data_IF_701826966455
#
_entry.id   IF_701826966455
#
_cell.length_a   1.000
_cell.length_b   1.000
_cell.length_c   1.000
_cell.angle_alpha   90.00
_cell.angle_beta   90.00
_cell.angle_gamma   90.00
#
_symmetry.space_group_name_H-M   'P 1'
#
loop_
_entity.id
_entity.type
_entity.pdbx_description
1 polymer ?
#
# COMPACT_ATOMS: atom_id res chain seq x y z
N UNK A 1 -90.30 -53.70 -23.69
CA UNK A 1 -89.52 -52.33 -24.26
C UNK A 1 -89.46 -51.61 -23.12
N UNK A 2 -88.96 -52.08 -21.85
CA UNK A 2 -88.06 -51.68 -20.63
C UNK A 2 -86.35 -51.37 -20.75
N UNK A 3 -85.60 -52.34 -21.17
CA UNK A 3 -84.23 -52.27 -21.20
C UNK A 3 -83.72 -51.10 -21.71
N UNK A 4 -84.33 -50.84 -23.05
CA UNK A 4 -83.55 -49.93 -23.81
C UNK A 4 -83.83 -48.52 -23.31
N UNK A 5 -84.65 -47.84 -22.41
CA UNK A 5 -84.76 -46.76 -21.96
C UNK A 5 -84.11 -46.84 -20.53
N UNK A 6 -83.66 -47.73 -19.73
CA UNK A 6 -82.69 -47.51 -18.61
C UNK A 6 -81.48 -47.19 -19.03
N UNK A 7 -80.76 -47.90 -20.08
CA UNK A 7 -79.21 -47.50 -20.88
C UNK A 7 -79.21 -46.35 -21.30
N UNK A 8 -80.17 -45.10 -21.47
CA UNK A 8 -80.21 -44.21 -22.55
C UNK A 8 -80.19 -43.24 -21.39
N UNK A 9 -80.93 -43.56 -19.89
CA UNK A 9 -80.71 -42.49 -18.97
C UNK A 9 -79.89 -42.37 -18.27
N UNK A 10 -78.88 -43.85 -18.04
CA UNK A 10 -78.11 -43.39 -16.83
C UNK A 10 -76.81 -42.72 -17.92
N UNK A 11 -76.48 -43.22 -19.65
CA UNK A 11 -75.23 -42.69 -20.28
C UNK A 11 -75.39 -41.16 -19.85
N UNK A 12 -76.62 -40.26 -20.03
CA UNK A 12 -77.25 -38.92 -19.64
C UNK A 12 -76.59 -38.29 -18.45
N UNK A 13 -77.39 -39.34 -17.47
CA UNK A 13 -76.50 -38.86 -15.98
C UNK A 13 -75.27 -38.57 -15.47
N UNK A 14 -74.36 -39.69 -16.46
CA UNK A 14 -72.92 -39.71 -15.81
C UNK A 14 -72.49 -38.27 -17.03
N UNK A 15 -73.43 -38.62 -18.25
CA UNK A 15 -72.43 -37.11 -19.19
C UNK A 15 -72.71 -35.83 -18.58
N UNK A 16 -74.04 -35.47 -17.66
CA UNK A 16 -74.40 -34.41 -16.68
C UNK A 16 -73.35 -34.02 -15.84
N UNK A 17 -72.73 -35.57 -14.92
CA UNK A 17 -72.37 -35.37 -14.03
C UNK A 17 -70.62 -34.54 -14.40
N UNK A 18 -70.52 -35.57 -15.63
CA UNK A 18 -69.02 -35.30 -16.21
C UNK A 18 -68.27 -33.46 -16.65
N UNK A 19 -69.66 -32.96 -17.13
CA UNK A 19 -70.06 -31.48 -17.14
C UNK A 19 -69.88 -30.78 -15.69
N UNK A 20 -70.75 -31.29 -14.99
CA UNK A 20 -70.52 -30.48 -13.69
C UNK A 20 -69.14 -30.66 -13.02
N UNK A 21 -68.33 -31.74 -13.41
CA UNK A 21 -67.01 -31.68 -12.67
C UNK A 21 -66.29 -30.93 -13.16
N UNK A 22 -66.15 -31.18 -14.46
CA UNK A 22 -65.33 -29.92 -15.62
C UNK A 22 -65.57 -28.48 -15.44
N UNK A 23 -67.25 -27.93 -15.16
CA UNK A 23 -67.13 -26.71 -14.59
C UNK A 23 -66.53 -26.23 -13.12
N UNK A 24 -66.89 -27.53 -12.12
CA UNK A 24 -66.44 -27.05 -10.77
C UNK A 24 -64.77 -27.24 -10.71
N UNK A 25 -63.92 -27.83 -11.72
CA UNK A 25 -62.65 -27.48 -12.35
C UNK A 25 -62.41 -26.31 -12.64
N UNK A 26 -63.11 -26.33 -13.83
CA UNK A 26 -62.70 -24.66 -13.88
C UNK A 26 -62.85 -23.58 -13.21
N UNK A 27 -64.08 -24.01 -12.53
CA UNK A 27 -63.80 -22.33 -11.41
C UNK A 27 -62.75 -22.96 -10.23
N UNK A 28 -61.73 -23.87 -10.16
CA UNK A 28 -61.35 -24.02 -9.13
C UNK A 28 -59.83 -23.36 -10.02
N UNK A 29 -59.79 -23.50 -11.12
CA UNK A 29 -58.79 -23.08 -11.50
C UNK A 29 -58.43 -21.78 -11.94
N UNK A 30 -59.59 -21.10 -12.17
CA UNK A 30 -59.55 -19.41 -11.99
C UNK A 30 -59.55 -19.05 -10.63
N UNK A 31 -59.74 -19.95 -9.76
CA UNK A 31 -59.46 -19.17 -8.47
C UNK A 31 -58.08 -19.21 -8.10
N UNK A 32 -57.64 -20.44 -8.63
CA UNK A 32 -56.22 -20.80 -8.41
C UNK A 32 -54.97 -19.70 -8.92
N UNK A 33 -55.52 -19.33 -10.25
CA UNK A 33 -54.83 -18.52 -11.29
C UNK A 33 -55.15 -16.97 -10.66
N UNK A 34 -56.46 -16.34 -10.05
CA UNK A 34 -56.51 -15.36 -9.29
C UNK A 34 -55.62 -15.07 -8.49
N UNK A 35 -55.50 -16.22 -7.41
CA UNK A 35 -54.99 -16.28 -6.12
C UNK A 35 -53.05 -15.87 -6.37
N UNK A 36 -52.79 -16.52 -7.15
CA UNK A 36 -51.34 -16.34 -7.91
C UNK A 36 -50.98 -15.00 -8.31
N UNK A 37 -51.73 -14.40 -9.02
CA UNK A 37 -51.64 -13.42 -9.45
C UNK A 37 -51.19 -12.61 -8.83
N UNK A 38 -52.80 -12.13 -7.87
CA UNK A 38 -52.38 -11.27 -6.40
C UNK A 38 -51.15 -11.59 -5.81
N UNK A 39 -50.47 -12.74 -5.54
CA UNK A 39 -49.27 -13.16 -5.06
C UNK A 39 -48.05 -12.34 -6.18
N UNK A 40 -48.33 -12.46 -7.12
CA UNK A 40 -47.17 -12.23 -8.00
C UNK A 40 -47.14 -10.43 -8.14
N UNK A 41 -48.07 -10.13 -8.11
CA UNK A 41 -48.69 -8.67 -7.82
C UNK A 41 -47.85 -7.62 -6.44
N UNK A 42 -48.39 -8.05 -5.54
CA UNK A 42 -47.41 -7.95 -4.46
C UNK A 42 -45.92 -7.95 -4.09
N UNK A 43 -45.44 -9.50 -4.53
CA UNK A 43 -44.04 -9.29 -4.68
C UNK A 43 -43.75 -8.06 -5.65
N UNK A 44 -44.04 -7.78 -6.79
CA UNK A 44 -43.49 -7.45 -7.81
C UNK A 44 -43.81 -5.65 -6.83
N UNK A 45 -45.10 -5.67 -6.04
CA UNK A 45 -44.60 -4.13 -6.12
C UNK A 45 -43.55 -3.78 -4.29
N UNK A 46 -43.59 -4.68 -3.62
CA UNK A 46 -42.30 -4.62 -2.74
C UNK A 46 -41.30 -4.89 -3.12
N UNK A 47 -40.67 -5.47 -3.86
CA UNK A 47 -39.65 -5.39 -4.99
C UNK A 47 -39.41 -4.30 -5.40
N UNK A 48 -40.88 -3.89 -6.27
CA UNK A 48 -40.28 -1.67 -6.26
C UNK A 48 -40.16 -0.73 -5.08
N UNK A 49 -41.07 -1.11 -4.25
CA UNK A 49 -40.51 -0.09 -3.31
C UNK A 49 -38.89 -0.95 -2.77
N UNK A 50 -38.53 -1.70 -2.33
CA UNK A 50 -37.06 -2.19 -2.24
C UNK A 50 -36.32 -1.25 -3.04
N UNK A 51 -36.59 -1.62 -4.20
CA UNK A 51 -35.72 -0.98 -5.68
C UNK A 51 -35.45 0.67 -5.14
N UNK A 52 -36.62 1.01 -4.70
CA UNK A 52 -37.09 2.91 -4.73
C UNK A 52 -36.61 3.36 -3.61
N UNK A 53 -36.55 2.80 -2.42
CA UNK A 53 -35.46 2.89 -0.98
C UNK A 53 -33.90 2.65 -1.35
N UNK A 54 -33.70 1.82 -1.88
CA UNK A 54 -32.40 1.59 -2.45
C UNK A 54 -31.59 2.72 -3.41
N UNK A 55 -32.30 3.06 -4.18
CA UNK A 55 -32.08 4.35 -5.23
C UNK A 55 -32.10 5.61 -4.21
N UNK A 56 -32.81 6.00 -3.61
CA UNK A 56 -32.65 7.19 -2.30
C UNK A 56 -31.70 6.86 -1.12
N UNK A 57 -31.37 5.73 -0.90
CA UNK A 57 -30.26 5.88 -0.28
C UNK A 57 -28.95 5.82 -0.90
N UNK A 58 -28.38 5.45 -2.51
CA UNK A 58 -27.76 5.74 -3.09
C UNK A 58 -27.46 7.25 -3.51
N UNK A 59 -28.81 7.65 -3.66
CA UNK A 59 -29.00 9.24 -4.42
C UNK A 59 -28.55 10.36 -2.54
N UNK A 60 -29.02 9.62 -1.37
CA UNK A 60 -28.49 10.23 -0.20
C UNK A 60 -26.88 10.35 0.57
N UNK A 61 -26.24 9.10 -0.33
CA UNK A 61 -25.19 8.95 -0.25
C UNK A 61 -24.14 9.82 -1.22
N UNK A 62 -24.99 10.31 -2.52
CA UNK A 62 -24.33 10.73 -3.50
C UNK A 62 -24.10 12.31 -3.09
N UNK A 63 -25.37 12.37 -2.25
CA UNK A 63 -25.54 13.99 -2.16
C UNK A 63 -24.56 14.39 -0.80
N UNK A 64 -24.29 13.03 0.01
CA UNK A 64 -23.58 13.63 1.33
C UNK A 64 -22.28 13.58 0.54
N UNK A 65 -21.81 12.44 -0.34
CA UNK A 65 -20.31 12.76 -0.69
C UNK A 65 -20.32 13.77 -1.89
N UNK A 66 -21.30 14.42 -1.94
CA UNK A 66 -21.37 16.17 -2.72
C UNK A 66 -21.47 17.08 -2.16
N UNK A 67 -21.31 17.10 -0.56
CA UNK A 67 -21.19 17.81 0.49
C UNK A 67 -20.37 18.38 1.11
N UNK A 68 -19.09 17.35 1.30
CA UNK A 68 -17.89 17.38 1.56
C UNK A 68 -16.95 17.72 0.77
N UNK A 69 -16.73 19.38 0.49
CA UNK A 69 -15.38 20.06 -0.19
C UNK A 69 -14.56 19.09 -0.04
N UNK A 70 -13.85 18.06 -0.78
CA UNK A 70 -12.58 17.46 -0.76
C UNK A 70 -11.15 18.35 -0.50
N UNK A 71 -10.38 18.65 0.55
CA UNK A 71 -9.81 19.30 1.05
C UNK A 71 -8.40 18.51 -0.44
N UNK A 72 -7.97 19.62 -0.81
CA UNK A 72 -6.77 19.71 -1.82
C UNK A 72 -5.46 18.96 -0.89
N UNK A 73 -4.34 18.55 -1.99
CA UNK A 73 -3.23 17.96 -1.05
C UNK A 73 -2.53 19.23 -0.38
N UNK A 74 -2.39 20.58 -0.42
CA UNK A 74 -1.91 21.84 -0.29
C UNK A 74 -2.64 21.88 1.12
N UNK A 75 -4.18 22.03 1.12
CA UNK A 75 -4.83 22.44 1.99
C UNK A 75 -4.76 21.30 3.17
N UNK A 76 -4.52 19.98 2.94
CA UNK A 76 -4.49 18.95 3.97
C UNK A 76 -2.62 19.23 4.44
N UNK A 77 -1.86 19.43 3.91
CA UNK A 77 -0.22 19.78 4.41
C UNK A 77 -0.60 21.07 5.26
N UNK A 78 -0.98 22.21 4.81
CA UNK A 78 -1.40 22.83 5.95
C UNK A 78 -2.15 22.57 6.50
N UNK A 79 -3.20 22.32 6.62
CA UNK A 79 -4.13 21.83 8.02
C UNK A 79 -3.24 20.99 8.77
N UNK A 80 -2.31 20.18 8.56
CA UNK A 80 -1.88 18.68 9.27
C UNK A 80 -0.15 20.01 9.79
N UNK A 81 0.38 20.67 9.10
CA UNK A 81 1.64 21.71 9.93
C UNK A 81 0.58 22.20 10.80
N UNK A 82 -0.18 22.99 10.48
CA UNK A 82 -0.73 23.81 11.85
C UNK A 82 -1.20 23.15 13.10
N UNK A 83 -2.02 21.86 12.81
CA UNK A 83 -2.06 20.98 14.17
C UNK A 83 -0.91 20.72 14.70
N UNK A 84 0.02 19.97 13.89
CA UNK A 84 1.66 19.82 14.72
C UNK A 84 1.81 20.28 15.53
N UNK A 85 1.78 21.90 14.99
CA UNK A 85 2.76 22.99 15.74
C UNK A 85 1.80 23.14 17.01
N UNK A 86 0.35 23.77 16.79
CA UNK A 86 -0.16 23.49 17.89
C UNK A 86 -0.81 22.96 19.37
N UNK A 87 -0.38 21.00 18.69
CA UNK A 87 -0.10 20.07 19.03
C UNK A 87 1.14 20.03 20.36
N UNK A 88 2.37 21.18 19.58
CA UNK A 88 3.90 21.09 20.00
C UNK A 88 4.64 19.20 19.78
N UNK A 89 4.43 19.29 18.53
CA UNK A 89 5.50 18.14 17.90
C UNK A 89 6.57 17.97 17.56
N UNK A 90 7.54 17.16 17.74
CA UNK A 90 9.12 17.87 17.75
C UNK A 90 9.34 18.09 16.59
N UNK A 91 10.16 19.63 16.18
CA UNK A 91 10.26 20.25 15.10
C UNK A 91 10.38 19.51 13.91
N UNK A 92 11.95 18.52 14.03
CA UNK A 92 12.12 17.94 12.87
C UNK A 92 10.82 16.83 12.41
N UNK A 93 9.57 16.72 13.35
CA UNK A 93 9.07 15.80 12.46
C UNK A 93 7.92 16.74 11.60
N UNK A 94 7.80 18.25 12.05
CA UNK A 94 7.49 18.95 11.09
C UNK A 94 7.74 19.36 10.02
N UNK A 95 9.00 19.92 10.31
CA UNK A 95 9.75 20.19 8.92
C UNK A 95 9.77 18.97 7.68
N UNK A 96 9.57 17.87 8.29
CA UNK A 96 9.20 16.49 7.37
C UNK A 96 8.74 17.14 6.13
N UNK A 97 7.55 17.85 6.20
CA UNK A 97 6.35 18.66 5.73
C UNK A 97 6.71 19.25 4.41
N UNK A 98 8.43 20.43 4.80
CA UNK A 98 9.07 21.57 4.09
C UNK A 98 10.11 20.38 3.04
N UNK A 99 10.20 19.50 3.75
CA UNK A 99 11.62 18.36 2.98
C UNK A 99 11.04 17.32 1.75
N UNK A 100 9.89 16.99 2.24
CA UNK A 100 8.94 16.23 1.73
C UNK A 100 7.28 16.21 2.45
N UNK A 101 6.75 16.68 1.05
CA UNK A 101 5.20 17.00 1.16
C UNK A 101 4.69 15.10 1.08
N UNK A 102 5.15 14.40 0.36
CA UNK A 102 4.47 12.61 0.80
C UNK A 102 4.58 12.03 2.40
N UNK A 103 5.11 12.97 3.38
CA UNK A 103 5.30 12.98 4.80
C UNK A 103 3.95 13.24 5.36
N UNK A 104 3.07 13.77 4.68
CA UNK A 104 2.00 14.50 5.57
C UNK A 104 0.86 13.67 6.19
N UNK A 105 0.82 12.22 5.50
CA UNK A 105 -0.08 11.34 6.61
C UNK A 105 0.64 10.68 7.91
N UNK A 106 2.36 10.23 7.30
CA UNK A 106 2.86 10.41 8.40
C UNK A 106 2.77 11.03 9.95
N UNK A 107 2.97 12.22 9.41
CA UNK A 107 3.47 13.53 10.07
C UNK A 107 1.95 13.73 11.16
N UNK A 108 0.39 13.56 10.10
CA UNK A 108 -0.48 13.78 10.86
C UNK A 108 -0.96 12.65 11.57
N UNK A 109 -0.54 11.25 11.31
CA UNK A 109 -0.50 10.19 12.36
C UNK A 109 0.81 9.59 13.71
N UNK A 110 1.43 10.84 13.23
CA UNK A 110 2.48 11.16 14.64
C UNK A 110 1.64 10.52 15.94
N UNK A 111 1.08 11.67 16.37
CA UNK A 111 0.36 11.03 17.96
C UNK A 111 -0.06 10.19 18.26
N UNK A 112 -0.63 9.27 17.44
CA UNK A 112 -1.23 7.71 17.51
C UNK A 112 -0.05 6.94 17.47
N UNK A 113 0.99 6.75 16.73
CA UNK A 113 1.89 6.34 16.18
C UNK A 113 3.32 5.97 16.39
N UNK A 114 3.56 7.44 16.97
CA UNK A 114 5.08 7.49 18.08
C UNK A 114 5.73 6.33 18.73
N UNK A 115 4.98 6.13 19.60
CA UNK A 115 4.75 4.87 20.66
C UNK A 115 4.39 3.33 20.16
N UNK A 116 4.36 2.96 19.03
CA UNK A 116 3.72 2.14 18.55
C UNK A 116 4.79 0.77 18.08
N UNK A 117 5.22 -0.53 18.49
CA UNK A 117 6.12 -1.25 17.98
C UNK A 117 6.22 -1.13 16.46
N UNK A 118 7.39 -1.34 15.42
CA UNK A 118 7.55 -1.29 14.55
C UNK A 118 7.09 -2.86 14.46
N UNK A 119 6.38 -2.98 12.92
CA UNK A 119 6.72 -3.97 12.01
C UNK A 119 7.81 -4.80 12.13
N UNK A 120 7.73 -6.06 12.09
CA UNK A 120 8.80 -7.49 12.24
C UNK A 120 9.15 -7.63 10.91
N UNK A 121 8.27 -7.46 9.71
CA UNK A 121 8.42 -7.65 8.81
C UNK A 121 8.32 -6.65 7.88
N UNK A 122 9.33 -6.90 6.53
CA UNK A 122 9.05 -5.54 5.31
C UNK A 122 7.99 -5.85 4.33
N UNK A 123 7.11 -6.95 4.73
CA UNK A 123 5.79 -7.65 4.29
C UNK A 123 6.56 -7.93 2.47
N UNK A 124 4.87 -7.24 1.60
CA UNK A 124 4.97 -8.08 0.37
C UNK A 124 6.15 -7.12 -0.64
N UNK A 125 6.82 -6.11 -0.01
CA UNK A 125 8.12 -5.27 -0.48
C UNK A 125 9.05 -6.20 -1.07
N UNK A 126 9.45 -7.63 -0.56
CA UNK A 126 10.22 -7.89 -1.00
C UNK A 126 9.44 -9.33 -2.39
N UNK A 127 11.11 -8.85 -3.25
CA UNK A 127 10.78 -9.62 -4.84
C UNK A 127 11.59 -10.68 -4.72
N UNK A 128 11.37 -11.52 -5.00
CA UNK A 128 12.88 -13.07 -5.03
C UNK A 128 14.00 -12.03 -6.66
N UNK A 129 15.08 -11.90 -5.81
CA UNK A 129 15.73 -11.12 -6.77
C UNK A 129 15.94 -9.91 -7.12
N UNK A 130 15.04 -9.05 -6.33
CA UNK A 130 14.96 -7.95 -6.59
C UNK A 130 15.27 -6.98 -4.78
N UNK A 131 15.93 -5.66 -5.18
CA UNK A 131 15.82 -5.00 -3.71
C UNK A 131 15.13 -3.83 -3.66
N UNK A 132 14.80 -4.20 -2.12
CA UNK A 132 13.11 -3.85 -2.33
C UNK A 132 13.56 -2.23 -1.94
N UNK A 133 12.21 -1.47 -2.36
CA UNK A 133 12.42 -0.35 -1.93
C UNK A 133 11.55 -0.02 -0.54
N UNK A 134 12.27 0.30 0.25
CA UNK A 134 11.72 0.86 1.72
C UNK A 134 12.02 2.67 2.13
N UNK A 135 10.65 2.95 2.19
CA UNK A 135 11.09 4.30 2.69
C UNK A 135 11.13 4.55 4.34
N UNK A 136 11.95 5.51 4.85
CA UNK A 136 12.63 5.77 6.04
C UNK A 136 11.28 6.09 6.74
N UNK A 137 9.95 6.56 6.26
CA UNK A 137 9.45 7.47 6.59
C UNK A 137 8.02 6.68 6.29
N UNK A 138 8.19 5.28 6.05
CA UNK A 138 6.78 4.44 6.22
C UNK A 138 6.21 4.00 7.77
N UNK A 139 5.12 4.31 8.05
CA UNK A 139 4.64 4.15 9.25
C UNK A 139 4.30 3.01 9.85
N UNK A 140 5.07 1.70 9.54
CA UNK A 140 5.58 0.53 10.10
C UNK A 140 6.64 0.66 10.37
N UNK A 141 7.50 1.85 10.63
CA UNK A 141 8.95 1.75 11.49
C UNK A 141 9.48 3.19 11.55
N UNK A 142 9.08 4.05 10.66
CA UNK A 142 9.62 5.44 10.70
C UNK A 142 9.34 6.31 12.04
N UNK A 143 8.39 5.83 12.59
CA UNK A 143 8.52 6.56 14.39
C UNK A 143 9.67 6.26 15.30
N UNK A 144 10.38 4.69 14.75
CA UNK A 144 11.04 4.46 15.90
C UNK A 144 12.31 5.24 16.05
N UNK A 145 12.98 4.67 17.32
CA UNK A 145 14.06 5.47 17.10
C UNK A 145 15.50 5.23 16.46
N UNK A 146 15.96 6.18 16.17
CA UNK A 146 17.66 6.15 15.94
C UNK A 146 18.39 7.57 16.11
N UNK A 147 19.46 6.90 17.09
CA UNK A 147 20.27 8.18 17.36
C UNK A 147 19.84 8.61 18.73
N UNK A 148 19.69 10.21 18.41
CA UNK A 148 18.58 10.77 19.41
C UNK A 148 17.29 11.26 18.88
N UNK A 149 17.05 11.12 17.43
CA UNK A 149 15.85 11.14 16.47
C UNK A 149 15.38 9.89 16.36
N UNK A 150 14.37 10.02 15.16
CA UNK A 150 13.48 8.89 14.58
C UNK A 150 13.69 8.76 13.37
N UNK A 151 13.79 7.26 12.47
CA UNK A 151 14.09 6.93 11.29
C UNK A 151 13.37 7.63 10.06
N UNK A 152 12.06 8.31 10.34
CA UNK A 152 11.57 9.42 9.34
C UNK A 152 12.62 10.47 9.02
N UNK A 153 13.28 10.69 10.05
CA UNK A 153 14.23 12.06 9.99
C UNK A 153 15.74 11.95 9.48
N UNK A 154 16.62 11.16 10.33
CA UNK A 154 17.38 10.48 9.80
C UNK A 154 18.08 9.23 9.61
N UNK A 155 17.09 8.31 9.43
CA UNK A 155 17.28 6.82 9.05
C UNK A 155 17.72 6.64 7.80
N UNK A 156 18.05 7.69 6.78
CA UNK A 156 18.30 6.65 5.11
C UNK A 156 19.68 6.04 5.09
N UNK A 157 20.21 5.97 6.02
CA UNK A 157 21.40 4.74 6.40
C UNK A 157 21.02 3.43 6.69
N UNK A 158 20.36 3.35 7.98
CA UNK A 158 19.89 2.10 8.32
C UNK A 158 18.54 1.76 7.19
N UNK A 159 17.55 2.45 6.63
CA UNK A 159 16.80 2.30 5.51
C UNK A 159 17.39 1.68 4.38
N UNK A 160 19.13 2.29 3.94
CA UNK A 160 19.68 1.69 2.87
C UNK A 160 20.41 0.23 3.30
N UNK A 161 20.56 0.26 4.35
CA UNK A 161 21.21 -1.14 4.47
C UNK A 161 20.33 -2.14 4.56
N UNK A 162 19.27 -1.47 5.50
CA UNK A 162 18.05 -2.63 5.47
C UNK A 162 17.21 -3.26 3.71
N UNK A 163 17.42 -2.40 2.96
CA UNK A 163 16.79 -2.52 1.40
C UNK A 163 17.87 -3.54 0.79
N UNK A 164 19.41 -2.91 0.74
CA UNK A 164 20.67 -4.26 0.50
C UNK A 164 20.06 -5.28 1.22
N UNK A 165 20.19 -5.59 2.56
CA UNK A 165 20.30 -7.02 3.71
C UNK A 165 19.13 -7.82 3.35
N UNK A 166 17.62 -6.90 3.21
CA UNK A 166 17.06 -8.09 3.46
C UNK A 166 16.57 -8.13 1.47
N UNK A 167 17.10 -8.00 0.82
CA UNK A 167 17.30 -8.05 -0.96
C UNK A 167 17.74 -8.78 -1.28
N UNK A 168 19.29 -9.06 -0.59
CA UNK A 168 20.34 -9.97 -0.94
C UNK A 168 20.08 -11.13 -0.32
N UNK A 169 19.74 -11.35 1.25
CA UNK A 169 19.33 -12.59 1.80
C UNK A 169 18.19 -12.94 1.44
N UNK A 170 16.72 -12.53 0.41
CA UNK A 170 15.79 -12.82 0.57
C UNK A 170 14.83 -13.48 1.78
N UNK A 171 15.16 -12.17 2.85
CA UNK A 171 14.77 -12.36 4.60
C UNK A 171 13.97 -10.64 4.93
N UNK A 172 12.68 -10.89 4.52
CA UNK A 172 11.60 -10.11 4.77
C UNK A 172 11.74 -9.89 6.50
N UNK A 173 12.41 -10.20 7.37
CA UNK A 173 12.12 -9.86 9.00
C UNK A 173 13.59 -8.75 8.85
N UNK A 174 14.52 -8.12 8.16
CA UNK A 174 15.38 -7.46 8.27
C UNK A 174 14.96 -6.02 7.97
N UNK A 175 14.12 -5.32 8.81
CA UNK A 175 13.64 -4.03 8.54
C UNK A 175 13.97 -3.08 8.92
N UNK A 176 14.34 -1.66 8.60
CA UNK A 176 14.56 -0.47 8.96
C UNK A 176 14.64 -0.35 10.51
N UNK A 177 13.45 -0.42 11.42
CA UNK A 177 14.05 -0.46 12.62
C UNK A 177 14.67 -1.39 13.13
N UNK A 178 14.84 -3.14 12.81
CA UNK A 178 15.94 -3.76 13.65
C UNK A 178 17.19 -3.00 13.04
N UNK A 179 17.84 -2.46 11.49
CA UNK A 179 18.68 -1.80 11.61
C UNK A 179 19.33 -0.90 11.84
N UNK A 180 18.37 0.08 12.32
CA UNK A 180 18.42 1.74 13.38
C UNK A 180 18.61 1.05 14.13
N UNK A 181 18.05 -0.02 14.90
CA UNK A 181 18.60 -0.28 16.41
C UNK A 181 19.45 -0.79 16.35
N UNK A 182 19.99 -1.72 15.45
CA UNK A 182 21.44 -2.42 15.05
C UNK A 182 22.62 -1.12 15.63
N UNK A 183 22.26 -0.44 14.30
CA UNK A 183 23.10 0.66 14.08
C UNK A 183 23.53 1.54 15.18
N UNK A 184 22.76 2.14 16.39
CA UNK A 184 22.33 2.80 17.63
C UNK A 184 23.19 2.05 18.70
N UNK A 185 23.18 0.62 18.69
CA UNK A 185 23.83 -0.64 19.43
C UNK A 185 24.95 -0.45 19.35
N UNK A 186 25.70 -0.62 18.25
CA UNK A 186 27.14 -0.54 18.16
C UNK A 186 27.63 0.80 17.62
N UNK A 187 27.29 1.71 18.48
CA UNK A 187 27.58 3.46 18.21
C UNK A 187 27.78 3.94 16.42
N UNK A 188 27.46 3.36 15.62
CA UNK A 188 27.37 3.84 14.09
C UNK A 188 26.44 5.13 13.56
N UNK A 189 25.85 5.71 14.69
CA UNK A 189 25.35 7.15 14.71
C UNK A 189 26.23 8.34 15.17
N UNK A 190 26.58 9.89 14.94
CA UNK A 190 26.52 10.71 15.85
C UNK A 190 25.56 11.24 16.73
N UNK A 191 25.68 12.06 17.82
CA UNK A 191 24.58 13.11 18.72
C UNK A 191 24.28 13.86 17.63
N UNK A 192 24.81 14.16 16.11
CA UNK A 192 23.89 15.00 15.45
C UNK A 192 23.04 14.10 14.65
N UNK A 193 22.73 13.41 14.92
CA UNK A 193 22.04 11.78 13.57
C UNK A 193 22.58 11.43 12.51
N UNK A 194 24.00 11.88 12.31
CA UNK A 194 24.28 11.52 11.38
C UNK A 194 25.01 9.62 11.11
N UNK A 195 24.60 9.01 10.54
CA UNK A 195 25.23 7.94 10.13
C UNK A 195 26.53 7.64 9.35
N UNK A 196 27.81 7.22 10.77
CA UNK A 196 29.14 6.90 10.33
C UNK A 196 29.10 5.99 8.74
N UNK A 197 30.38 6.30 7.73
CA UNK A 197 30.26 5.99 7.12
C UNK A 197 31.07 4.37 7.40
N UNK A 198 32.15 3.66 8.51
CA UNK A 198 32.24 2.57 9.03
C UNK A 198 30.59 1.55 9.47
N UNK A 199 29.55 2.50 9.39
CA UNK A 199 28.54 1.54 9.24
C UNK A 199 28.09 0.89 7.72
N UNK A 200 28.54 1.28 6.60
CA UNK A 200 28.33 1.24 5.38
C UNK A 200 29.13 -0.18 4.84
N UNK A 201 30.40 0.30 5.81
CA UNK A 201 31.51 -0.70 5.53
C UNK A 201 31.14 -2.04 6.50
N UNK A 202 30.65 -2.15 7.95
CA UNK A 202 31.49 -3.05 8.73
C UNK A 202 29.50 -3.81 9.12
N UNK A 203 28.54 -2.99 9.12
CA UNK A 203 27.29 -3.83 9.53
C UNK A 203 27.02 -4.86 8.55
N UNK A 204 27.27 -4.75 7.08
CA UNK A 204 26.64 -5.70 6.21
C UNK A 204 26.91 -6.95 6.42
N UNK A 205 28.48 -7.21 7.22
CA UNK A 205 28.55 -8.65 7.90
C UNK A 205 27.83 -9.12 8.76
N UNK A 206 27.13 -8.51 9.51
CA UNK A 206 26.04 -9.28 10.52
C UNK A 206 24.67 -10.19 9.60
N UNK A 207 24.74 -9.42 8.60
CA UNK A 207 23.71 -10.24 7.74
C UNK A 207 24.73 -11.07 6.31
N UNK A 208 25.66 -11.49 6.71
CA UNK A 208 26.72 -12.49 5.96
C UNK A 208 26.67 -12.18 4.64
N UNK A 209 26.84 -10.82 4.52
CA UNK A 209 26.98 -9.80 3.26
C UNK A 209 28.35 -9.90 3.30
N UNK A 210 29.34 -9.62 2.34
CA UNK A 210 30.09 -9.42 1.48
C UNK A 210 30.21 -7.61 1.15
N UNK A 211 31.37 -6.61 1.78
CA UNK A 211 31.33 -5.68 1.34
C UNK A 211 32.72 -5.01 1.13
N UNK A 212 32.76 -4.11 -0.37
CA UNK A 212 33.84 -2.97 -0.56
C UNK A 212 33.45 -1.79 -1.36
N UNK A 213 34.53 -0.96 -0.59
CA UNK A 213 34.21 0.49 -0.83
C UNK A 213 35.29 0.92 -1.96
N UNK A 214 34.53 2.27 -2.69
CA UNK A 214 35.19 2.61 -3.55
C UNK A 214 34.73 3.52 -4.31
N UNK A 215 35.15 4.74 -5.23
CA UNK A 215 34.74 5.36 -6.26
C UNK A 215 34.58 4.85 -7.22
N UNK A 216 33.75 4.11 -7.97
CA UNK A 216 33.46 3.46 -9.29
C UNK A 216 33.14 4.30 -10.59
N UNK A 217 34.05 4.16 -11.35
CA UNK A 217 33.24 4.61 -12.77
C UNK A 217 32.18 4.29 -13.30
N UNK A 218 30.99 4.71 -13.93
CA UNK A 218 30.43 3.91 -14.96
C UNK A 218 30.47 2.87 -15.65
N UNK A 219 31.45 2.37 -15.87
CA UNK A 219 31.29 1.06 -16.28
C UNK A 219 32.00 -0.18 -15.61
N UNK A 220 32.26 0.42 -14.74
CA UNK A 220 32.22 -0.45 -12.60
C UNK A 220 31.28 -0.61 -12.55
N UNK A 221 30.16 0.39 -12.03
CA UNK A 221 29.01 0.66 -11.49
C UNK A 221 28.03 -0.67 -12.40
N UNK A 222 27.94 -0.62 -13.97
CA UNK A 222 27.29 -1.36 -14.79
C UNK A 222 27.69 -2.22 -14.62
N UNK A 223 29.09 -2.81 -14.31
CA UNK A 223 29.08 -4.40 -13.93
C UNK A 223 28.77 -5.12 -12.63
N UNK A 224 28.84 -4.13 -11.61
CA UNK A 224 28.31 -4.71 -10.51
C UNK A 224 26.71 -4.95 -10.18
N UNK A 225 26.40 -3.81 -10.67
CA UNK A 225 25.08 -3.70 -11.21
C UNK A 225 24.29 -4.97 -11.85
N UNK A 226 24.85 -5.43 -12.83
CA UNK A 226 24.66 -6.11 -13.42
C UNK A 226 24.52 -7.98 -13.19
N UNK A 227 25.89 -7.83 -12.01
CA UNK A 227 25.90 -8.76 -11.19
C UNK A 227 24.87 -9.28 -10.16
N UNK A 228 24.12 -8.17 -10.24
CA UNK A 228 23.13 -8.19 -9.12
C UNK A 228 23.78 -7.64 -7.85
N UNK A 229 25.01 -7.03 -7.65
CA UNK A 229 25.17 -6.35 -6.66
C UNK A 229 24.94 -4.74 -6.48
N UNK A 230 24.35 -4.92 -5.37
CA UNK A 230 23.88 -3.00 -4.97
C UNK A 230 24.76 -2.21 -4.14
N UNK A 231 24.66 -0.92 -4.89
CA UNK A 231 25.72 -0.23 -4.02
C UNK A 231 24.94 0.55 -3.36
N UNK A 232 25.35 0.95 -2.06
CA UNK A 232 24.63 2.07 -1.49
C UNK A 232 25.45 3.29 -1.83
N UNK A 233 25.57 4.08 -2.14
CA UNK A 233 26.35 5.57 -2.01
C UNK A 233 26.01 6.42 -1.26
N UNK A 234 26.85 7.31 -0.65
CA UNK A 234 26.91 8.51 0.08
C UNK A 234 26.75 9.64 -1.03
N UNK A 235 25.51 10.31 -0.76
CA UNK A 235 26.06 11.48 -2.39
C UNK A 235 25.78 13.16 -1.69
N UNK A 236 26.22 13.95 -1.81
CA UNK A 236 26.31 15.53 -1.49
C UNK A 236 25.24 16.30 -2.14
N UNK A 237 25.31 17.78 -1.78
CA UNK A 237 23.94 18.43 -2.32
C UNK A 237 24.10 18.35 -3.70
N UNK A 238 22.50 18.36 -4.35
CA UNK A 238 22.41 18.17 -5.60
C UNK A 238 20.97 17.76 -6.06
N UNK A 239 20.81 16.46 -6.54
CA UNK A 239 19.52 16.27 -7.37
C UNK A 239 18.62 15.76 -5.94
N UNK A 240 19.43 14.96 -4.94
CA UNK A 240 18.70 13.90 -3.95
C UNK A 240 18.60 14.80 -2.33
N UNK A 241 19.53 15.76 -2.48
CA UNK A 241 19.45 16.19 -1.14
C UNK A 241 20.10 17.65 -1.27
N UNK A 242 20.11 18.73 -0.16
CA UNK A 242 21.13 19.90 -0.22
C UNK A 242 21.86 19.62 0.42
N UNK A 243 22.08 18.76 1.63
CA UNK A 243 23.37 18.63 2.55
C UNK A 243 24.22 17.12 2.15
N UNK A 244 23.74 16.01 2.75
CA UNK A 244 24.22 14.62 2.84
C UNK A 244 23.04 13.76 2.28
N UNK A 245 22.77 12.64 1.96
CA UNK A 245 21.73 11.28 2.02
C UNK A 245 22.61 10.65 1.39
N UNK A 246 21.64 9.21 1.95
CA UNK A 246 22.26 8.04 1.44
C UNK A 246 20.98 7.51 0.41
N UNK A 247 21.53 6.82 -0.78
CA UNK A 247 20.76 6.22 -1.80
C UNK A 247 21.07 4.74 -2.36
N UNK A 248 20.67 4.08 -2.26
CA UNK A 248 20.97 2.73 -2.93
C UNK A 248 20.86 2.58 -5.27
N UNK A 249 21.86 2.46 -5.57
CA UNK A 249 21.53 1.98 -6.92
C UNK A 249 21.57 0.36 -7.01
N UNK A 250 20.21 0.21 -7.60
CA UNK A 250 19.94 -1.15 -7.61
C UNK A 250 19.76 -2.02 -9.28
N UNK A 251 20.21 -1.07 -10.58
CA UNK A 251 20.12 -1.89 -11.85
C UNK A 251 20.85 -0.42 -12.87
N UNK A 252 20.80 -1.13 -14.14
CA UNK A 252 21.82 -0.40 -14.85
C UNK A 252 21.52 -0.23 -16.33
N UNK A 253 21.15 0.25 -16.92
CA UNK A 253 20.45 -0.20 -18.56
C UNK A 253 20.67 1.10 -18.98
N UNK A 254 21.49 1.29 -20.53
CA UNK A 254 22.14 2.03 -21.64
C UNK A 254 22.30 3.41 -20.47
N UNK A 255 23.25 3.58 -19.91
CA UNK A 255 23.88 4.65 -19.24
C UNK A 255 22.75 5.62 -17.94
N UNK A 256 21.87 4.80 -17.78
CA UNK A 256 21.00 4.77 -16.69
C UNK A 256 20.78 3.86 -15.59
N UNK A 257 20.83 4.48 -14.40
CA UNK A 257 20.57 3.58 -12.52
C UNK A 257 19.17 3.91 -12.72
N UNK A 258 18.59 2.50 -11.67
CA UNK A 258 17.46 2.76 -11.12
C UNK A 258 17.72 3.16 -9.41
N UNK A 259 17.29 3.80 -9.07
CA UNK A 259 17.64 4.41 -7.68
C UNK A 259 16.52 4.13 -6.78
N UNK A 260 16.46 3.64 -5.41
CA UNK A 260 16.20 3.77 -4.70
C UNK A 260 16.47 4.79 -3.51
N UNK A 261 15.85 5.32 -3.38
CA UNK A 261 15.99 6.82 -2.13
C UNK A 261 15.22 6.33 -1.23
N UNK A 262 15.53 6.21 -0.05
CA UNK A 262 14.82 5.86 1.27
C UNK A 262 13.83 7.03 1.61
N UNK A 263 13.96 8.26 0.89
CA UNK A 263 13.47 9.31 1.29
C UNK A 263 12.63 9.99 0.29
N UNK A 264 12.21 9.21 -0.84
CA UNK A 264 12.05 9.98 -1.66
C UNK A 264 11.07 9.11 -2.85
N UNK A 265 9.93 8.98 -3.17
CA UNK A 265 9.05 7.60 -4.14
C UNK A 265 9.43 8.67 -5.44
N UNK A 266 9.68 9.59 -5.93
CA UNK A 266 9.89 10.55 -7.47
C UNK A 266 11.33 10.43 -7.72
N UNK A 267 12.28 10.47 -6.50
CA UNK A 267 13.54 10.30 -6.99
C UNK A 267 13.36 8.53 -7.05
N UNK A 268 12.81 7.78 -6.77
CA UNK A 268 13.05 6.49 -6.94
C UNK A 268 12.41 5.59 -7.96
N UNK A 269 11.43 6.77 -8.60
CA UNK A 269 10.29 6.07 -9.86
C UNK A 269 11.08 6.80 -10.79
N UNK A 270 12.24 7.58 -10.84
CA UNK A 270 12.85 8.27 -11.80
C UNK A 270 13.94 7.75 -12.15
N UNK A 271 14.12 7.37 -13.75
CA UNK A 271 15.51 6.55 -14.38
C UNK A 271 16.65 7.71 -14.61
N UNK A 272 17.58 7.94 -13.87
CA UNK A 272 18.72 8.74 -13.50
C UNK A 272 20.09 8.29 -14.64
N UNK A 273 20.04 9.10 -15.40
CA UNK A 273 21.58 9.08 -15.97
C UNK A 273 22.28 9.05 -15.03
N UNK A 274 23.43 8.37 -15.12
CA UNK A 274 24.41 8.27 -14.39
C UNK A 274 25.29 9.53 -14.10
N UNK A 275 25.79 9.93 -15.84
CA UNK A 275 26.78 10.90 -16.12
C UNK A 275 26.07 12.13 -15.00
N UNK A 276 24.88 12.46 -15.46
CA UNK A 276 24.42 13.40 -14.25
C UNK A 276 24.56 13.61 -12.68
N UNK A 277 24.68 12.23 -12.09
CA UNK A 277 24.55 12.39 -10.85
C UNK A 277 26.04 11.90 -9.85
N UNK A 278 26.57 11.44 -11.20
CA UNK A 278 28.02 10.76 -10.39
C UNK A 278 28.88 11.71 -9.52
N UNK A 279 28.59 12.94 -9.82
CA UNK A 279 29.62 14.54 -9.37
C UNK A 279 28.88 14.66 -7.65
N UNK A 280 27.78 13.98 -7.45
CA UNK A 280 27.10 14.39 -5.97
C UNK A 280 27.46 13.38 -5.31
N UNK A 281 28.25 12.23 -6.17
CA UNK A 281 28.24 10.90 -5.29
C UNK A 281 29.42 10.84 -4.54
N UNK A 282 30.06 10.60 -2.84
CA UNK A 282 30.75 11.06 -2.24
C UNK A 282 31.78 9.97 -2.04
N UNK A 283 30.57 9.02 -2.12
CA UNK A 283 31.47 7.08 -1.70
C UNK A 283 30.54 6.33 -2.19
N UNK A 284 30.92 5.21 -2.32
CA UNK A 284 30.35 3.57 -2.74
C UNK A 284 30.44 2.71 -2.18
N UNK A 285 29.43 1.75 -1.91
CA UNK A 285 29.55 0.74 -1.04
C UNK A 285 29.03 -0.63 -1.66
N UNK A 286 30.02 -1.39 -2.03
CA UNK A 286 29.39 -2.44 -3.25
C UNK A 286 29.07 -3.47 -2.29
N UNK A 287 27.57 -4.32 -2.16
CA UNK A 287 27.27 -5.47 -1.36
C UNK A 287 26.78 -6.99 -2.41
N UNK A 288 27.37 -7.73 -1.71
CA UNK A 288 26.75 -9.00 -2.32
C UNK A 288 26.88 -10.13 -1.41
N UNK A 289 26.00 -11.46 -1.51
CA UNK A 289 25.99 -12.80 -0.60
C UNK A 289 27.78 -13.11 -0.80
N UNK A 290 27.84 -13.63 0.18
CA UNK A 290 28.90 -14.37 0.74
C UNK A 290 29.35 -15.65 0.29
#
# INVERSE_FOLDING_TARGET
>A
MKQKKKVRHSNRRRQQVRRQLLLIGCVIFIAICAIGSCQVHKKRSEAKEAAKIEQQKKEEKKKKKKTEKKETPEEHLERVRAKAISAGYPDGVIELLDKNPETVDFVENYPKKKDSKPAETIGDSLQPGSIPLLLQWDERWGYSTYGTSIIAISGCGPTCMAMVASGLNQDPSITPAKVASFGTQHSYVDEENNTYWSFMREAGASWNLSCYEGLLNEMQVSAELSAGHPIICSVGPGNFTQIGHFIVLTGYENGNVTVNDPFSKANSETLWNFSQIKDQIRAMWVYSLK
#
